data_IF_423653964338
#
_entry.id   IF_423653964338
#
_cell.length_a   1.000
_cell.length_b   1.000
_cell.length_c   1.000
_cell.angle_alpha   90.00
_cell.angle_beta   90.00
_cell.angle_gamma   90.00
#
_symmetry.space_group_name_H-M   'P 1'
#
loop_
_entity.id
_entity.type
_entity.pdbx_description
1 polymer ?
#
# COMPACT_ATOMS: atom_id res chain seq x y z
N UNK A 1 -2.33 -13.83 20.56
CA UNK A 1 -0.80 -13.19 21.32
C UNK A 1 0.31 -14.49 20.78
N UNK A 2 0.54 -15.09 21.25
CA UNK A 2 1.78 -16.05 21.61
C UNK A 2 2.28 -16.42 19.83
N UNK A 3 1.23 -16.97 19.12
CA UNK A 3 1.55 -17.50 17.93
C UNK A 3 2.21 -16.49 16.81
N UNK A 4 2.31 -15.60 17.09
CA UNK A 4 2.65 -14.26 16.24
C UNK A 4 3.88 -13.92 16.22
N UNK A 5 3.89 -13.67 17.79
CA UNK A 5 5.50 -13.47 18.42
C UNK A 5 6.47 -14.79 17.70
N UNK A 6 5.94 -15.72 17.97
CA UNK A 6 6.79 -16.84 17.51
C UNK A 6 7.57 -16.91 16.26
N UNK A 7 6.13 -16.70 15.39
CA UNK A 7 6.43 -16.53 14.10
C UNK A 7 7.27 -15.67 13.34
N UNK A 8 7.01 -14.07 14.47
CA UNK A 8 8.22 -12.79 13.66
C UNK A 8 9.68 -13.57 14.05
N UNK A 9 9.85 -14.32 15.47
CA UNK A 9 11.19 -14.40 15.55
C UNK A 9 11.96 -15.63 15.27
N UNK A 10 10.55 -16.61 14.43
CA UNK A 10 11.40 -17.66 13.32
C UNK A 10 11.56 -16.65 11.88
N UNK A 11 10.82 -15.44 11.75
CA UNK A 11 11.23 -15.38 10.36
C UNK A 11 12.72 -13.99 10.07
N UNK A 12 12.68 -13.25 11.63
CA UNK A 12 14.07 -12.30 11.65
C UNK A 12 15.31 -13.16 11.54
N UNK A 13 15.38 -14.60 12.19
CA UNK A 13 15.96 -15.23 11.76
C UNK A 13 16.42 -16.44 10.42
N UNK A 14 15.04 -16.37 9.55
CA UNK A 14 15.27 -17.05 8.15
C UNK A 14 15.53 -16.33 7.36
N UNK A 15 14.80 -14.84 7.30
CA UNK A 15 13.90 -14.35 6.16
C UNK A 15 15.43 -13.01 5.74
N UNK A 16 16.12 -13.64 4.62
CA UNK A 16 17.43 -13.45 3.73
C UNK A 16 17.26 -12.10 3.16
N UNK A 17 16.04 -11.43 3.29
CA UNK A 17 16.23 -10.18 2.96
C UNK A 17 15.79 -9.29 4.61
N UNK A 18 16.06 -9.78 5.85
CA UNK A 18 16.41 -9.28 6.93
C UNK A 18 17.20 -9.32 7.38
N UNK A 19 18.04 -10.30 7.29
CA UNK A 19 19.79 -10.45 7.93
C UNK A 19 20.79 -9.95 6.89
N UNK A 20 20.02 -9.59 5.77
CA UNK A 20 21.54 -8.94 4.91
C UNK A 20 21.06 -7.26 4.90
N UNK A 21 20.06 -6.87 5.41
CA UNK A 21 19.93 -5.46 5.12
C UNK A 21 20.60 -4.65 6.26
N UNK A 22 20.88 -3.13 6.23
CA UNK A 22 20.57 -2.48 6.81
C UNK A 22 19.62 -2.03 7.31
N UNK A 23 19.39 -1.80 9.07
CA UNK A 23 18.37 -1.52 10.01
C UNK A 23 18.05 0.05 9.33
N UNK A 24 16.75 0.28 9.64
CA UNK A 24 16.53 2.18 9.35
C UNK A 24 17.45 2.81 10.56
N UNK A 25 17.37 3.74 10.27
CA UNK A 25 18.01 4.66 11.12
C UNK A 25 17.00 5.47 12.55
N UNK A 26 17.20 5.41 13.16
CA UNK A 26 16.49 5.81 14.81
C UNK A 26 15.38 7.01 14.35
N UNK A 27 15.95 7.96 13.24
CA UNK A 27 15.23 9.26 12.80
C UNK A 27 14.18 8.73 11.97
N UNK A 28 14.33 7.81 10.97
CA UNK A 28 13.50 7.14 9.71
C UNK A 28 12.47 6.34 10.71
N UNK A 29 13.10 5.28 11.24
CA UNK A 29 11.74 4.67 12.41
C UNK A 29 10.98 5.48 13.52
N UNK A 30 11.35 6.71 13.85
CA UNK A 30 10.54 7.92 14.83
C UNK A 30 9.65 8.12 13.99
N UNK A 31 9.84 8.79 12.23
CA UNK A 31 9.47 9.34 11.47
C UNK A 31 8.09 8.18 11.14
N UNK A 32 8.21 7.38 10.35
CA UNK A 32 7.46 6.21 10.46
C UNK A 32 6.31 6.24 11.41
N UNK A 33 6.58 5.57 12.93
CA UNK A 33 5.67 5.45 14.11
C UNK A 33 5.06 6.64 14.00
N UNK A 34 5.40 7.87 14.00
CA UNK A 34 4.71 8.79 14.12
C UNK A 34 3.76 9.25 13.24
N UNK A 35 4.15 9.07 11.78
CA UNK A 35 3.08 8.95 10.74
C UNK A 35 2.24 7.66 10.66
N UNK A 36 2.33 6.59 11.66
CA UNK A 36 1.27 5.74 11.90
C UNK A 36 0.45 6.10 12.93
N UNK A 37 0.80 6.61 13.70
CA UNK A 37 -0.22 7.22 15.25
C UNK A 37 -0.62 9.09 14.28
N UNK A 38 -0.56 9.58 13.25
CA UNK A 38 -1.52 10.53 12.70
C UNK A 38 -2.04 9.81 12.14
N UNK A 39 -1.92 8.78 11.06
CA UNK A 39 -2.76 7.82 10.62
C UNK A 39 -3.93 6.99 11.21
N UNK A 40 -3.88 6.94 12.59
CA UNK A 40 -4.26 6.03 13.39
C UNK A 40 -5.45 6.91 13.98
N UNK A 41 -4.75 8.33 14.75
CA UNK A 41 -5.69 9.64 15.15
C UNK A 41 -6.44 10.23 14.56
N UNK A 42 -6.58 10.87 13.10
CA UNK A 42 -6.93 11.68 12.22
C UNK A 42 -7.51 10.95 10.90
N UNK A 43 -8.85 10.73 10.78
CA UNK A 43 -9.52 10.14 10.09
C UNK A 43 -9.54 11.08 8.88
N UNK A 44 -9.41 12.19 8.82
CA UNK A 44 -10.10 13.17 8.10
C UNK A 44 -8.79 13.24 6.52
N UNK A 45 -7.48 13.07 6.96
CA UNK A 45 -6.19 13.10 5.95
C UNK A 45 -6.78 11.63 5.11
N UNK A 46 -7.08 10.83 5.34
CA UNK A 46 -7.37 9.52 4.71
C UNK A 46 -9.21 10.03 3.99
N UNK A 47 -9.99 10.27 4.37
CA UNK A 47 -10.99 10.39 3.62
C UNK A 47 -10.69 11.96 2.70
N UNK A 48 -9.77 12.56 2.85
CA UNK A 48 -9.94 13.43 1.90
C UNK A 48 -8.43 13.02 0.64
N UNK A 49 -8.10 11.86 1.11
CA UNK A 49 -6.89 11.41 0.00
C UNK A 49 -8.45 10.47 -0.70
N UNK A 50 -9.13 9.96 -0.73
CA UNK A 50 -10.08 9.42 -1.26
C UNK A 50 -11.12 9.95 -2.21
N UNK A 51 -11.56 10.86 -1.79
CA UNK A 51 -12.08 12.63 -2.37
C UNK A 51 -11.46 12.64 -3.75
N UNK A 52 -10.08 12.95 -3.64
CA UNK A 52 -9.13 13.45 -4.43
C UNK A 52 -9.10 12.25 -5.56
N UNK A 53 -8.95 11.21 -5.03
CA UNK A 53 -8.94 9.70 -5.74
C UNK A 53 -10.17 9.88 -7.17
N UNK A 54 -11.23 10.17 -6.18
CA UNK A 54 -12.21 9.77 -6.70
C UNK A 54 -12.77 11.02 -7.82
N UNK A 55 -12.46 12.28 -7.74
CA UNK A 55 -12.57 13.64 -8.72
C UNK A 55 -11.61 12.98 -9.71
N UNK A 56 -10.42 12.85 -9.78
CA UNK A 56 -9.14 12.37 -10.56
C UNK A 56 -9.86 11.42 -11.02
N UNK A 57 -10.39 10.45 -10.80
CA UNK A 57 -11.05 8.99 -11.56
C UNK A 57 -12.03 9.68 -12.26
N UNK A 58 -12.71 10.49 -11.90
CA UNK A 58 -14.38 11.03 -12.50
C UNK A 58 -13.95 12.01 -13.46
N UNK A 59 -12.86 12.74 -13.39
CA UNK A 59 -12.64 13.92 -14.70
C UNK A 59 -11.72 13.11 -15.46
N UNK A 60 -10.92 11.77 -15.39
CA UNK A 60 -9.97 10.90 -16.30
C UNK A 60 -11.12 10.15 -17.32
N UNK A 61 -12.03 9.48 -16.56
CA UNK A 61 -12.85 8.94 -17.94
C UNK A 61 -13.74 9.65 -18.06
N UNK A 62 -14.28 11.12 -17.61
CA UNK A 62 -14.91 11.83 -18.71
C UNK A 62 -14.50 12.51 -19.72
N UNK A 63 -13.23 12.26 -19.54
CA UNK A 63 -11.58 12.40 -20.77
C UNK A 63 -11.80 11.85 -21.46
N UNK A 64 -12.28 10.28 -21.28
CA UNK A 64 -12.29 9.00 -22.34
C UNK A 64 -10.62 8.91 -22.52
N UNK A 65 -10.12 8.96 -21.51
CA UNK A 65 -8.56 8.59 -21.68
C UNK A 65 -8.49 7.31 -22.11
N UNK A 66 -8.31 6.83 -23.24
CA UNK A 66 -8.51 5.13 -24.23
C UNK A 66 -7.95 4.51 -23.38
N UNK A 67 -7.03 4.64 -22.47
CA UNK A 67 -6.54 2.95 -21.82
C UNK A 67 -6.66 2.69 -20.16
N UNK A 68 -6.86 3.61 -19.28
CA UNK A 68 -6.69 3.66 -18.12
C UNK A 68 -6.92 1.95 -17.37
N UNK A 69 -6.39 1.19 -17.33
CA UNK A 69 -5.68 -0.12 -16.39
C UNK A 69 -6.56 -0.59 -15.45
N UNK A 70 -7.25 0.27 -14.75
CA UNK A 70 -8.11 -0.31 -13.72
C UNK A 70 -9.62 -0.20 -13.88
N UNK A 71 -10.02 -0.59 -14.54
CA UNK A 71 -11.19 -0.77 -15.15
C UNK A 71 -11.25 -1.97 -15.61
N UNK A 72 -11.90 -3.03 -15.24
CA UNK A 72 -12.75 -4.03 -15.96
C UNK A 72 -11.84 -4.97 -16.75
N UNK A 73 -10.94 -5.63 -15.85
CA UNK A 73 -10.11 -6.72 -16.65
C UNK A 73 -10.26 -8.52 -16.92
N UNK A 74 -11.80 -8.35 -16.96
CA UNK A 74 -12.28 -9.86 -16.92
C UNK A 74 -13.00 -9.91 -18.48
N UNK A 75 -12.73 -8.96 -19.54
CA UNK A 75 -12.90 -9.05 -20.78
C UNK A 75 -12.09 -8.95 -21.93
N UNK A 76 -10.73 -9.72 -21.79
CA UNK A 76 -10.01 -10.49 -23.09
C UNK A 76 -9.51 -10.97 -22.58
N UNK A 77 -9.73 -12.18 -22.78
CA UNK A 77 -8.87 -13.61 -23.16
C UNK A 77 -9.75 -14.43 -24.15
N UNK A 78 -10.13 -13.42 -25.42
CA UNK A 78 -9.85 -14.33 -26.32
C UNK A 78 -8.32 -14.64 -26.80
N UNK A 79 -7.86 -15.68 -26.42
CA UNK A 79 -6.95 -16.73 -26.41
C UNK A 79 -6.75 -17.16 -28.10
N UNK A 80 -7.00 -15.98 -29.47
CA UNK A 80 -6.91 -16.90 -30.83
C UNK A 80 -5.63 -17.95 -31.28
N UNK A 81 -5.84 -19.34 -30.46
CA UNK A 81 -5.08 -20.18 -31.45
C UNK A 81 -6.01 -20.78 -32.26
#
# INVERSE_FOLDING_TARGET
MQVQKKLIDWLKVRARPFLFSTSLTPGAAAACIEAIDIMESDPLTMEKLWENGHYLKAGLKKFRVRHWPLGNTYHTLHYRR
#
